data_IF_729769578888
#
_entry.id   IF_729769578888
#
_cell.length_a   1.000
_cell.length_b   1.000
_cell.length_c   1.000
_cell.angle_alpha   90.00
_cell.angle_beta   90.00
_cell.angle_gamma   90.00
#
_symmetry.space_group_name_H-M   'P 1'
#
loop_
_entity.id
_entity.type
_entity.pdbx_description
1 polymer ?
#
# COMPACT_ATOMS: atom_id res chain seq x y z
N UNK A 1 -12.17 5.37 3.35
CA UNK A 1 -12.50 6.05 2.12
C UNK A 1 -12.19 4.91 0.68
N UNK A 2 -13.49 5.24 -0.32
CA UNK A 2 -13.13 4.78 -1.59
C UNK A 2 -12.48 5.51 -2.87
N UNK A 3 -11.56 5.23 -3.33
CA UNK A 3 -11.25 5.80 -4.90
C UNK A 3 -10.96 5.30 -5.80
N UNK A 4 -11.09 6.07 -7.16
CA UNK A 4 -10.91 5.23 -8.55
C UNK A 4 -10.49 6.65 -9.25
N UNK A 5 -9.41 6.07 -9.62
CA UNK A 5 -8.60 6.87 -11.06
C UNK A 5 -8.10 5.76 -12.23
N UNK A 6 -7.68 6.21 -13.42
CA UNK A 6 -7.28 5.48 -13.97
C UNK A 6 -5.70 5.35 -14.27
N UNK A 7 -5.27 4.43 -14.45
CA UNK A 7 -3.62 4.05 -14.50
C UNK A 7 -3.24 4.00 -16.15
N UNK A 8 -2.34 4.56 -16.77
CA UNK A 8 -2.17 3.87 -18.00
C UNK A 8 -0.58 3.33 -18.15
N UNK A 9 -0.31 2.11 -18.36
CA UNK A 9 0.27 0.98 -18.60
C UNK A 9 0.59 0.96 -20.15
N UNK A 10 1.99 1.68 -20.02
CA UNK A 10 2.75 1.63 -21.19
C UNK A 10 3.72 0.51 -21.56
N UNK A 11 3.51 0.22 -22.59
CA UNK A 11 4.68 -1.10 -22.93
C UNK A 11 6.01 -0.90 -23.20
N UNK A 12 6.64 -1.60 -22.70
CA UNK A 12 8.67 -1.66 -23.24
C UNK A 12 8.20 -2.00 -24.41
N UNK A 13 8.38 -1.73 -25.54
CA UNK A 13 8.77 -2.21 -26.61
C UNK A 13 10.01 -3.10 -27.03
N UNK A 14 11.03 -2.82 -25.95
CA UNK A 14 12.68 -3.60 -26.15
C UNK A 14 12.64 -4.39 -25.35
N UNK A 15 11.91 -4.46 -24.28
CA UNK A 15 12.20 -5.68 -23.08
C UNK A 15 11.04 -6.30 -22.89
N UNK A 16 9.84 -5.94 -23.14
CA UNK A 16 9.00 -6.06 -22.56
C UNK A 16 8.48 -5.53 -21.04
N UNK A 17 6.97 -6.29 -20.76
CA UNK A 17 6.96 -5.61 -19.83
C UNK A 17 5.90 -4.20 -19.47
N UNK A 18 6.08 -3.24 -18.30
CA UNK A 18 4.98 -2.50 -18.41
C UNK A 18 5.17 -0.65 -17.64
N UNK A 19 5.76 -0.06 -18.02
CA UNK A 19 5.62 1.73 -17.48
C UNK A 19 4.05 1.88 -16.50
N UNK A 20 4.21 2.06 -15.37
CA UNK A 20 2.65 2.40 -14.97
C UNK A 20 2.43 3.96 -14.24
N UNK A 21 1.47 4.71 -14.79
CA UNK A 21 1.35 5.60 -14.67
C UNK A 21 -0.07 6.03 -14.19
N UNK A 22 0.14 6.77 -12.90
CA UNK A 22 -1.18 7.78 -12.41
C UNK A 22 -1.52 8.75 -12.90
N UNK A 23 -1.84 9.41 -13.91
CA UNK A 23 -1.95 10.16 -14.59
C UNK A 23 -1.87 11.55 -13.90
N UNK A 24 -3.39 11.80 -13.05
CA UNK A 24 -3.72 12.31 -12.13
C UNK A 24 -2.87 12.46 -10.77
N UNK A 25 -2.30 11.67 -10.78
CA UNK A 25 -0.82 12.07 -9.34
C UNK A 25 0.56 12.41 -9.47
N UNK A 26 0.88 13.60 -9.94
CA UNK A 26 2.32 13.43 -10.20
C UNK A 26 3.99 13.01 -9.46
N UNK A 27 4.35 12.43 -10.60
CA UNK A 27 5.53 11.07 -9.93
C UNK A 27 4.68 10.14 -9.34
N UNK A 28 3.42 9.46 -9.38
CA UNK A 28 3.09 8.66 -9.40
C UNK A 28 3.54 7.21 -10.51
N UNK A 29 4.11 6.77 -10.81
CA UNK A 29 5.12 5.75 -10.85
C UNK A 29 5.55 4.61 -10.64
N UNK A 30 5.29 3.30 -11.45
CA UNK A 30 6.04 2.40 -11.20
C UNK A 30 6.29 1.15 -12.40
N UNK A 31 6.69 0.07 -12.21
CA UNK A 31 7.24 -0.92 -13.31
C UNK A 31 6.56 -2.65 -13.04
N UNK A 32 6.43 -2.84 -14.01
CA UNK A 32 5.83 -4.43 -13.46
C UNK A 32 6.52 -5.57 -15.27
N UNK A 33 6.74 -6.64 -14.77
CA UNK A 33 7.19 -7.33 -15.81
C UNK A 33 5.86 -7.85 -16.59
N UNK A 34 4.54 -8.28 -16.00
CA UNK A 34 3.64 -8.88 -16.00
C UNK A 34 2.13 -7.74 -16.42
N UNK A 35 1.40 -7.79 -16.67
CA UNK A 35 0.15 -7.23 -16.67
C UNK A 35 -0.68 -7.71 -15.08
N UNK A 36 -0.57 -8.64 -14.48
CA UNK A 36 -1.16 -9.12 -13.13
C UNK A 36 0.00 -8.32 -12.67
N UNK A 37 0.98 -7.92 -12.80
CA UNK A 37 1.87 -7.18 -11.25
C UNK A 37 1.69 -5.90 -11.84
N UNK A 38 1.48 -5.29 -12.84
CA UNK A 38 1.07 -4.15 -13.37
C UNK A 38 -0.02 -3.62 -12.55
N UNK A 39 -1.54 -4.21 -12.51
CA UNK A 39 -2.68 -4.45 -11.64
C UNK A 39 -2.27 -3.82 -10.47
N UNK A 40 -1.27 -4.85 -10.11
CA UNK A 40 -0.86 -4.97 -8.78
C UNK A 40 -0.52 -3.43 -7.99
N UNK A 41 1.00 -3.09 -9.04
CA UNK A 41 1.78 -2.07 -8.51
C UNK A 41 0.90 -0.80 -8.57
N UNK A 42 0.07 -1.10 -9.98
CA UNK A 42 -0.80 0.53 -9.93
C UNK A 42 -1.59 0.74 -8.69
N UNK A 43 -2.76 -0.34 -8.15
CA UNK A 43 -3.39 -0.27 -7.11
C UNK A 43 -2.28 0.04 -5.51
N UNK A 44 -1.11 -0.62 -5.49
CA UNK A 44 -0.34 0.13 -4.57
C UNK A 44 0.39 1.04 -4.56
N UNK A 45 0.78 1.88 -5.84
CA UNK A 45 0.72 3.35 -6.04
C UNK A 45 -0.37 4.14 -5.42
N UNK A 46 -1.66 3.75 -5.98
CA UNK A 46 -2.81 4.49 -5.60
C UNK A 46 -3.03 4.33 -4.26
N UNK A 47 -2.91 3.35 -3.78
CA UNK A 47 -3.24 3.24 -2.03
C UNK A 47 -2.16 3.93 -1.23
N UNK A 48 -0.29 4.22 -1.89
CA UNK A 48 0.15 4.87 -1.20
C UNK A 48 -0.24 6.74 -1.23
N UNK A 49 -0.85 6.74 -2.18
CA UNK A 49 -1.31 8.16 -2.93
C UNK A 49 -2.58 8.81 -1.88
N UNK A 50 -3.16 7.96 -1.95
CA UNK A 50 -4.36 7.95 -1.30
C UNK A 50 -4.25 8.20 0.28
N UNK A 51 -3.53 7.48 0.52
CA UNK A 51 -3.41 7.83 2.17
C UNK A 51 -2.62 8.96 2.54
N UNK A 52 -1.76 9.31 1.75
CA UNK A 52 -1.01 10.17 2.06
C UNK A 52 -1.68 11.42 1.74
N UNK A 53 -2.77 11.29 0.98
CA UNK A 53 -3.39 12.71 0.35
C UNK A 53 -3.95 12.90 1.52
N UNK A 54 -4.80 12.28 2.56
CA UNK A 54 -5.58 11.90 3.33
C UNK A 54 -4.99 12.14 4.80
N UNK A 55 -4.03 11.89 5.08
CA UNK A 55 -2.90 11.83 6.11
C UNK A 55 -2.45 13.64 6.44
N UNK A 56 -2.37 13.95 5.07
CA UNK A 56 -1.67 15.94 4.94
C UNK A 56 -2.68 16.28 4.55
N UNK A 57 -3.92 16.04 4.82
CA UNK A 57 -5.54 17.01 4.24
C UNK A 57 -5.33 17.66 2.77
N UNK A 58 -4.15 16.90 2.11
CA UNK A 58 -4.37 17.61 0.66
C UNK A 58 -5.77 17.47 -0.08
N UNK A 59 -6.21 18.26 -1.17
CA UNK A 59 -6.89 18.40 -1.80
C UNK A 59 -6.77 17.08 -2.87
N UNK A 60 -7.94 16.52 -3.46
CA UNK A 60 -7.85 15.31 -4.47
C UNK A 60 -8.08 15.70 -5.75
N UNK A 61 -6.90 15.01 -6.39
CA UNK A 61 -7.16 15.75 -8.03
C UNK A 61 -8.65 15.22 -8.88
N UNK A 62 -9.01 15.72 -9.32
CA UNK A 62 -10.24 15.55 -10.07
C UNK A 62 -9.70 14.19 -11.08
N UNK A 63 -10.45 13.28 -11.27
CA UNK A 63 -10.46 12.18 -11.86
C UNK A 63 -10.06 12.22 -13.36
N UNK A 64 -9.38 11.76 -14.26
CA UNK A 64 -9.27 12.07 -15.54
C UNK A 64 -10.39 11.22 -16.30
N UNK A 65 -11.09 11.85 -17.12
CA UNK A 65 -11.97 10.58 -18.19
C UNK A 65 -10.88 9.78 -19.22
N UNK A 66 -11.58 8.73 -19.38
CA UNK A 66 -11.28 8.17 -20.43
C UNK A 66 -10.81 8.78 -21.80
N UNK A 67 -11.48 9.31 -22.10
CA UNK A 67 -11.35 10.23 -23.07
C UNK A 67 -10.28 11.11 -23.39
N UNK A 68 -9.80 12.04 -21.93
CA UNK A 68 -9.26 12.94 -21.94
C UNK A 68 -7.70 11.89 -22.16
N UNK A 69 -7.51 11.03 -20.97
CA UNK A 69 -6.17 9.95 -21.45
C UNK A 69 -6.17 9.39 -22.43
N UNK A 70 -7.11 8.67 -23.00
CA UNK A 70 -7.18 7.94 -24.75
C UNK A 70 -6.08 8.88 -25.95
N UNK A 71 -5.87 9.95 -25.65
CA UNK A 71 -5.12 10.51 -26.39
C UNK A 71 -3.57 10.35 -26.43
N UNK A 72 -3.26 9.95 -24.98
CA UNK A 72 -2.06 9.96 -24.14
C UNK A 72 -1.31 8.88 -24.94
N UNK A 73 -2.28 7.87 -25.04
CA UNK A 73 -1.40 6.34 -25.58
C UNK A 73 -0.61 6.76 -26.21
N UNK A 74 0.69 6.22 -26.57
CA UNK A 74 1.97 6.20 -27.49
C UNK A 74 1.32 5.07 -28.75
N UNK A 75 1.02 4.13 -28.23
CA UNK A 75 0.69 2.83 -28.55
C UNK A 75 -0.86 2.08 -28.70
N UNK A 76 -0.70 1.16 -29.74
CA UNK A 76 -2.12 0.49 -29.54
C UNK A 76 -2.17 -0.30 -28.73
N UNK A 77 -0.73 -0.77 -28.09
CA UNK A 77 -1.00 -2.22 -27.06
C UNK A 77 -0.58 -1.27 -25.43
N UNK A 78 -0.71 -0.27 -25.59
CA UNK A 78 -0.82 0.30 -24.58
C UNK A 78 -2.19 0.27 -23.80
N UNK A 79 -2.46 0.24 -22.12
CA UNK A 79 -3.62 0.27 -21.51
C UNK A 79 -3.92 0.87 -20.31
N UNK A 80 -5.39 1.18 -20.79
CA UNK A 80 -5.67 2.06 -19.23
C UNK A 80 -6.59 1.66 -18.62
N UNK A 81 -6.41 1.31 -17.77
CA UNK A 81 -7.18 0.62 -16.53
C UNK A 81 -7.71 1.49 -15.12
N UNK A 82 -9.13 1.41 -14.99
CA UNK A 82 -9.42 2.43 -13.71
C UNK A 82 -8.95 0.89 -12.45
N UNK A 83 -8.46 1.71 -12.04
CA UNK A 83 -7.55 1.23 -10.58
C UNK A 83 -8.38 1.48 -9.13
N UNK A 84 -9.67 1.21 -8.25
CA UNK A 84 -9.81 1.25 -7.12
C UNK A 84 -9.69 0.97 -6.09
N UNK A 85 -9.11 1.88 -4.67
CA UNK A 85 -9.16 1.97 -3.38
C UNK A 85 -10.02 1.83 -2.61
N UNK A 86 -9.90 1.28 -1.41
CA UNK A 86 -10.69 1.50 -0.05
C UNK A 86 -9.58 1.67 1.04
N UNK A 87 -9.28 2.97 1.25
CA UNK A 87 -8.13 3.32 2.32
C UNK A 87 -8.58 2.97 3.58
N UNK A 88 -9.75 2.70 3.97
CA UNK A 88 -9.76 1.94 5.04
C UNK A 88 -9.70 0.72 5.17
N UNK A 89 -9.52 0.01 4.59
CA UNK A 89 -9.50 -1.76 4.33
C UNK A 89 -7.74 -1.45 3.95
N UNK A 90 -7.14 -0.63 3.79
CA UNK A 90 -5.65 -0.88 3.85
C UNK A 90 -4.81 -0.30 5.26
N UNK A 91 -5.74 0.90 5.89
CA UNK A 91 -5.40 1.17 7.10
C UNK A 91 -5.74 0.19 7.86
N UNK A 92 -7.12 -1.00 8.32
CA UNK A 92 -7.22 -1.79 9.03
C UNK A 92 -6.06 -3.10 8.28
N UNK A 93 -5.09 -2.89 7.26
CA UNK A 93 -4.78 -3.98 6.78
C UNK A 93 -3.36 -3.77 7.35
N UNK A 94 -3.12 -2.63 7.60
CA UNK A 94 -2.10 -1.80 8.19
C UNK A 94 -1.83 -1.80 9.68
N UNK A 95 -2.78 -1.21 10.48
CA UNK A 95 -3.06 -1.57 12.04
C UNK A 95 -3.36 -3.54 12.72
N UNK A 96 -3.68 -4.23 11.64
CA UNK A 96 -3.79 -5.46 11.89
C UNK A 96 -2.09 -6.28 11.58
N UNK A 97 -0.96 -5.34 11.10
CA UNK A 97 0.11 -6.26 10.83
C UNK A 97 0.52 -6.07 12.28
N UNK A 98 1.21 -7.58 12.34
CA UNK A 98 1.89 -8.38 13.41
C UNK A 98 3.55 -8.02 13.14
N UNK A 99 4.15 -7.68 13.74
CA UNK A 99 5.68 -6.94 13.85
C UNK A 99 6.18 -7.24 14.83
N UNK A 100 7.30 -8.11 14.71
CA UNK A 100 8.50 -8.51 16.10
C UNK A 100 8.95 -7.30 16.30
N UNK A 101 9.15 -7.38 17.75
CA UNK A 101 10.04 -6.38 18.51
C UNK A 101 10.53 -6.88 19.58
N UNK A 102 12.23 -6.83 19.54
CA UNK A 102 13.57 -6.96 19.90
C UNK A 102 13.51 -6.37 21.44
N UNK A 103 13.22 -7.03 22.70
CA UNK A 103 13.22 -6.19 24.06
C UNK A 103 14.07 -6.90 24.71
N UNK A 104 14.80 -5.58 25.99
CA UNK A 104 15.83 -6.03 26.79
C UNK A 104 15.66 -6.13 28.16
N UNK A 105 15.71 -7.38 28.41
CA UNK A 105 15.04 -8.41 29.97
C UNK A 105 16.24 -8.68 30.68
N UNK A 106 16.23 -8.76 32.20
CA UNK A 106 17.09 -9.29 32.83
C UNK A 106 17.33 -11.09 32.30
N UNK A 107 18.09 -12.08 32.83
CA UNK A 107 18.14 -13.10 32.39
C UNK A 107 17.51 -14.12 33.27
N UNK A 108 17.37 -13.88 34.48
CA UNK A 108 16.68 -14.24 35.15
C UNK A 108 15.16 -14.33 34.92
N UNK A 109 15.04 -13.35 34.40
CA UNK A 109 13.42 -12.60 34.13
C UNK A 109 12.70 -13.97 33.12
N UNK A 110 14.03 -13.79 31.66
CA UNK A 110 13.67 -14.61 30.63
C UNK A 110 13.44 -16.18 31.08
N UNK A 111 14.37 -16.40 32.13
CA UNK A 111 14.53 -18.34 32.70
C UNK A 111 13.08 -18.20 33.11
N UNK A 112 12.83 -17.61 34.67
CA UNK A 112 11.61 -18.28 35.17
C UNK A 112 10.33 -17.99 34.32
N UNK A 113 10.29 -16.60 33.06
CA UNK A 113 9.01 -16.46 32.60
C UNK A 113 8.95 -17.97 31.30
N UNK A 114 10.15 -18.19 31.01
CA UNK A 114 9.64 -20.00 30.03
C UNK A 114 9.90 -20.89 31.03
N UNK A 115 9.89 -21.10 32.07
CA UNK A 115 10.09 -22.19 33.12
C UNK A 115 8.35 -22.45 33.42
N UNK A 116 7.66 -21.42 33.20
CA UNK A 116 6.24 -20.99 33.70
C UNK A 116 5.11 -21.00 32.08
N UNK A 117 6.34 -21.24 31.19
CA UNK A 117 5.52 -21.07 29.60
C UNK A 117 4.86 -20.16 29.62
N UNK A 118 5.43 -18.63 29.42
CA UNK A 118 4.72 -17.42 29.76
C UNK A 118 5.20 -17.16 28.24
N UNK A 119 4.13 -16.62 27.21
CA UNK A 119 3.60 -16.07 26.05
C UNK A 119 4.60 -14.89 26.69
N UNK A 120 5.28 -14.59 25.89
CA UNK A 120 6.07 -13.09 26.22
C UNK A 120 5.80 -12.30 25.65
N UNK A 121 5.34 -12.72 24.00
CA UNK A 121 4.43 -11.34 23.39
C UNK A 121 3.43 -11.46 23.59
N UNK A 122 2.62 -12.26 23.99
CA UNK A 122 1.04 -12.06 24.57
C UNK A 122 1.20 -10.87 25.67
N UNK A 123 1.91 -11.28 26.26
CA UNK A 123 2.15 -10.63 27.64
C UNK A 123 2.44 -9.34 27.24
N UNK A 124 3.37 -8.91 26.60
CA UNK A 124 3.74 -7.56 26.35
C UNK A 124 2.58 -7.32 25.74
N UNK A 125 2.24 -7.70 24.57
CA UNK A 125 0.95 -7.07 24.06
C UNK A 125 -0.18 -6.40 25.01
N UNK A 126 -0.51 -7.33 25.88
CA UNK A 126 -1.60 -7.27 27.33
C UNK A 126 -1.01 -6.05 28.22
N UNK A 127 0.66 -6.18 28.30
CA UNK A 127 0.59 -5.07 29.24
C UNK A 127 0.76 -3.43 28.52
N UNK A 128 0.83 -3.53 27.19
CA UNK A 128 0.95 -2.25 26.33
C UNK A 128 -0.19 -1.66 26.50
N UNK A 129 -1.46 -2.43 25.71
CA UNK A 129 -2.96 -2.46 25.89
C UNK A 129 -3.39 -1.69 27.40
N UNK A 130 -2.90 -2.27 28.44
CA UNK A 130 -3.70 -1.72 29.66
C UNK A 130 -3.11 -0.46 29.95
N UNK A 131 -1.53 -0.41 29.65
CA UNK A 131 -0.87 1.06 29.57
C UNK A 131 -1.44 2.49 29.10
N UNK A 132 -1.97 1.74 27.52
CA UNK A 132 -2.48 3.00 26.96
C UNK A 132 -4.09 2.87 26.83
N UNK A 133 -4.75 1.89 27.40
CA UNK A 133 -6.15 2.44 27.59
C UNK A 133 -6.48 1.80 25.94
N UNK A 134 -6.00 1.29 25.96
CA UNK A 134 -6.57 0.61 24.08
C UNK A 134 -7.05 -0.80 24.11
#
# INVERSE_FOLDING_TARGET
MKYTYLALFEVDKENGGYTITLPDFQGAVSEADTLNEAIYNAREVLEIYTIMFEDEGKEFPEPSSFKALASELGSDEDILQAISVDTELVRERERSKVVNKTVTLPSWLVEVGKENKINFSQLLQKAIREELQV
#
